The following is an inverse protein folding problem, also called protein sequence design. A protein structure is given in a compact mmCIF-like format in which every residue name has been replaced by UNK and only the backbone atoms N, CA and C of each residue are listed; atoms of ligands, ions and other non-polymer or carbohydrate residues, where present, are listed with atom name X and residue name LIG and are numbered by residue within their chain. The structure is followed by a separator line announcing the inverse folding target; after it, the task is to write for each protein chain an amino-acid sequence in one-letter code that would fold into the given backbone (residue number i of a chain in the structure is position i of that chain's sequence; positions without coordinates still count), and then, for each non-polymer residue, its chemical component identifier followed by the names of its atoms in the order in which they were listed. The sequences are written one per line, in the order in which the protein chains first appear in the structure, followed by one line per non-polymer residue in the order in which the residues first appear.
data_IF_643540991022
#
_entry.id   IF_643540991022
#
_cell.length_a   1.000
_cell.length_b   1.000
_cell.length_c   1.000
_cell.angle_alpha   90.00
_cell.angle_beta   90.00
_cell.angle_gamma   90.00
#
_symmetry.space_group_name_H-M   'P 1'
#
loop_
_entity.id
_entity.type
_entity.pdbx_description
1 polymer ?
#
# COMPACT_ATOMS: atom_id res chain seq x y z
N UNK A 1 23.46 -21.47 -5.19
CA UNK A 1 24.67 -21.01 -5.80
C UNK A 1 23.95 -19.49 -6.31
N UNK A 2 23.65 -19.39 -7.33
CA UNK A 2 22.85 -18.10 -8.30
C UNK A 2 22.06 -17.46 -7.37
N UNK A 3 21.25 -17.38 -6.44
CA UNK A 3 20.24 -16.82 -5.54
C UNK A 3 21.36 -16.02 -4.72
N UNK A 4 22.36 -16.08 -4.13
CA UNK A 4 23.20 -15.77 -3.09
C UNK A 4 24.12 -14.39 -4.10
N UNK A 5 24.76 -14.98 -5.17
CA UNK A 5 25.24 -14.54 -6.03
C UNK A 5 24.61 -13.02 -6.49
N UNK A 6 23.08 -13.24 -7.00
CA UNK A 6 22.55 -12.38 -7.57
C UNK A 6 21.91 -10.97 -6.20
N UNK A 7 22.08 -11.91 -4.98
CA UNK A 7 22.16 -10.72 -3.60
C UNK A 7 23.10 -10.14 -3.53
N UNK A 8 24.21 -10.53 -3.48
CA UNK A 8 25.82 -10.02 -3.40
C UNK A 8 25.82 -8.66 -4.47
N UNK A 9 25.84 -9.02 -5.49
CA UNK A 9 25.68 -8.06 -6.75
C UNK A 9 24.63 -6.71 -6.62
N UNK A 10 23.60 -7.06 -6.27
CA UNK A 10 22.41 -5.97 -5.47
C UNK A 10 22.90 -5.31 -4.69
N UNK A 11 23.65 -5.73 -3.34
CA UNK A 11 24.19 -5.36 -2.56
C UNK A 11 25.19 -4.24 -2.78
N UNK A 12 26.36 -4.75 -3.61
CA UNK A 12 27.49 -4.08 -4.01
C UNK A 12 27.29 -2.77 -5.30
N UNK A 13 26.22 -3.30 -5.74
CA UNK A 13 25.65 -1.70 -6.59
C UNK A 13 24.65 -1.14 -5.76
N UNK A 14 24.48 -1.11 -4.74
CA UNK A 14 23.88 -0.22 -3.49
C UNK A 14 24.82 0.24 -3.15
N UNK A 15 26.32 0.36 -2.52
CA UNK A 15 26.90 0.76 -1.90
C UNK A 15 27.41 1.44 -3.19
N UNK A 16 28.47 0.72 -4.11
CA UNK A 16 28.61 2.35 -4.91
C UNK A 16 27.54 3.11 -5.28
N UNK A 17 26.30 2.84 -5.46
CA UNK A 17 25.55 4.21 -5.95
C UNK A 17 25.07 4.82 -4.40
N UNK A 18 25.20 4.74 -3.16
CA UNK A 18 25.57 5.45 -1.82
C UNK A 18 26.65 6.50 -1.89
N UNK A 19 27.83 5.49 -2.02
CA UNK A 19 28.98 6.44 -2.40
C UNK A 19 29.33 7.39 -3.08
N UNK A 20 28.89 7.45 -4.31
CA UNK A 20 28.83 8.03 -5.44
C UNK A 20 27.67 9.58 -4.98
N UNK A 21 26.80 9.19 -4.29
CA UNK A 21 25.63 10.26 -3.56
C UNK A 21 26.37 10.80 -2.29
N UNK A 22 27.25 10.80 -1.89
CA UNK A 22 27.61 11.13 -0.47
C UNK A 22 29.15 12.21 -1.25
N UNK A 23 29.56 10.82 -2.25
CA UNK A 23 30.82 12.40 -3.26
C UNK A 23 30.05 13.01 -3.61
N UNK A 24 29.04 13.45 -4.13
CA UNK A 24 28.14 14.53 -4.55
C UNK A 24 27.68 15.43 -3.47
N UNK A 25 27.82 15.26 -2.14
CA UNK A 25 27.71 16.28 -1.11
C UNK A 25 25.86 15.84 -0.36
N UNK A 26 25.66 14.37 -0.96
CA UNK A 26 24.36 13.96 -0.46
C UNK A 26 24.61 13.37 1.11
N UNK A 27 23.61 13.50 1.84
CA UNK A 27 23.70 12.76 2.88
C UNK A 27 23.32 11.38 2.81
N UNK A 28 23.07 10.34 3.02
CA UNK A 28 23.47 8.99 2.70
C UNK A 28 22.92 8.37 4.59
N UNK A 29 21.46 7.87 4.59
CA UNK A 29 20.90 7.38 6.11
C UNK A 29 21.28 6.02 5.47
N UNK A 30 21.93 4.84 5.65
CA UNK A 30 22.29 3.48 5.15
C UNK A 30 20.66 2.87 6.29
N UNK A 31 19.70 3.25 7.15
CA UNK A 31 18.12 2.50 7.58
C UNK A 31 19.38 2.65 8.86
N UNK A 32 18.19 1.43 9.59
CA UNK A 32 18.45 0.99 10.82
C UNK A 32 18.10 0.25 11.49
N UNK A 33 18.87 -1.20 12.00
CA UNK A 33 18.74 -2.08 12.41
C UNK A 33 17.09 -2.70 12.47
N UNK A 34 16.06 -2.18 13.12
CA UNK A 34 15.17 -3.13 13.19
C UNK A 34 13.99 -2.83 12.29
N UNK A 35 14.02 -1.94 11.70
CA UNK A 35 13.17 -1.66 10.69
C UNK A 35 13.77 -1.61 9.10
N UNK A 36 13.19 -2.42 7.55
CA UNK A 36 13.31 -1.93 6.83
C UNK A 36 12.91 -1.02 6.06
N UNK A 37 13.56 -0.24 5.65
CA UNK A 37 12.94 0.92 5.10
C UNK A 37 12.02 0.27 3.76
N UNK A 38 10.82 0.70 3.24
CA UNK A 38 10.07 -0.17 1.70
C UNK A 38 9.62 1.29 1.51
N UNK A 39 9.13 2.10 1.94
CA UNK A 39 8.53 3.14 1.19
C UNK A 39 8.92 4.29 0.49
N UNK A 40 8.59 4.66 -1.03
CA UNK A 40 9.18 5.30 -1.67
C UNK A 40 8.39 6.64 -1.56
N UNK A 41 9.11 7.20 -1.15
CA UNK A 41 8.92 9.01 -1.09
C UNK A 41 10.03 9.92 -1.19
N UNK A 42 9.69 11.26 -2.37
CA UNK A 42 10.30 12.26 -2.49
C UNK A 42 9.98 13.08 -1.63
N UNK A 43 10.72 14.28 -1.43
CA UNK A 43 9.95 15.51 -0.36
C UNK A 43 11.35 16.53 -1.06
N UNK A 44 10.48 17.61 -1.45
CA UNK A 44 11.03 18.60 -1.94
C UNK A 44 10.70 19.58 -1.17
N UNK A 45 11.58 20.78 -0.52
CA UNK A 45 11.50 21.26 0.26
C UNK A 45 11.86 23.14 0.00
N UNK A 46 10.92 23.95 -0.18
CA UNK A 46 11.21 24.92 -0.92
C UNK A 46 11.28 26.14 -0.14
N UNK A 47 12.22 27.08 0.48
CA UNK A 47 12.42 28.36 1.35
C UNK A 47 11.75 29.56 0.20
N UNK A 48 10.25 29.51 0.11
CA UNK A 48 9.40 30.93 -0.49
C UNK A 48 9.64 32.12 0.77
N UNK A 49 9.29 32.92 -0.15
CA UNK A 49 8.84 34.41 0.72
C UNK A 49 7.95 34.53 1.98
N UNK A 50 6.84 33.58 1.82
CA UNK A 50 5.80 32.90 2.55
C UNK A 50 6.30 31.95 3.82
N UNK A 51 7.21 31.41 3.68
CA UNK A 51 8.08 30.15 4.75
C UNK A 51 8.10 28.97 3.77
N UNK A 52 7.84 27.58 4.31
CA UNK A 52 8.48 26.69 3.44
C UNK A 52 7.36 26.32 2.81
N UNK A 53 7.93 25.77 1.61
CA UNK A 53 6.98 24.54 0.56
C UNK A 53 7.04 23.63 0.72
N UNK A 54 6.16 22.12 0.58
CA UNK A 54 6.54 21.37 -0.23
C UNK A 54 5.96 20.40 -1.38
N UNK A 55 6.56 19.99 -2.11
CA UNK A 55 6.39 19.34 -3.32
C UNK A 55 6.81 17.67 -2.88
N UNK A 56 5.59 16.62 -2.65
CA UNK A 56 5.74 15.72 -2.39
C UNK A 56 5.46 14.24 -3.29
N UNK A 57 6.22 13.61 -3.94
CA UNK A 57 5.90 11.94 -4.61
C UNK A 57 6.43 10.92 -3.51
N UNK A 58 4.93 9.95 -3.71
CA UNK A 58 4.81 8.99 -2.80
C UNK A 58 4.37 8.12 -4.08
N UNK A 59 5.13 7.20 -4.07
CA UNK A 59 5.05 5.68 -5.29
C UNK A 59 4.60 4.55 -4.11
N UNK A 60 4.23 3.84 -4.97
CA UNK A 60 3.90 2.38 -4.83
C UNK A 60 5.00 1.44 -5.01
N UNK A 61 5.80 1.76 -6.18
CA UNK A 61 7.02 1.32 -6.88
C UNK A 61 8.28 1.66 -6.66
N UNK A 62 9.17 1.15 -7.06
CA UNK A 62 10.63 1.39 -6.45
C UNK A 62 11.10 2.45 -7.75
N UNK A 63 12.39 3.05 -7.03
CA UNK A 63 12.71 3.98 -7.85
C UNK A 63 14.01 3.31 -8.54
N UNK A 64 13.42 2.38 -9.94
CA UNK A 64 14.85 1.68 -10.51
C UNK A 64 13.88 1.35 -12.22
N UNK A 65 14.84 1.47 -13.08
CA UNK A 65 14.87 1.67 -14.61
C UNK A 65 14.11 0.18 -14.21
N UNK A 66 14.45 -0.76 -14.13
CA UNK A 66 14.55 -2.06 -15.14
C UNK A 66 13.29 -2.85 -14.50
N UNK A 67 12.75 -2.64 -13.25
CA UNK A 67 11.32 -2.91 -12.52
C UNK A 67 10.02 -2.02 -13.21
N UNK A 68 10.39 -0.84 -13.15
CA UNK A 68 9.72 0.05 -13.88
C UNK A 68 8.92 -0.12 -14.85
N UNK A 69 9.67 -0.78 -15.97
CA UNK A 69 9.35 -1.37 -16.96
C UNK A 69 8.29 -2.23 -17.54
N UNK A 70 8.72 -3.44 -16.16
CA UNK A 70 7.92 -4.44 -16.09
C UNK A 70 6.24 -3.93 -15.12
N UNK A 71 6.71 -3.36 -14.23
CA UNK A 71 5.36 -3.62 -13.19
C UNK A 71 4.45 -2.02 -13.61
N UNK A 72 3.19 -2.63 -13.22
CA UNK A 72 2.13 -1.29 -13.12
C UNK A 72 2.21 -0.96 -11.49
N UNK A 73 2.44 0.65 -11.49
CA UNK A 73 2.80 1.19 -10.26
C UNK A 73 1.82 2.98 -10.42
N UNK A 74 1.97 2.99 -9.20
CA UNK A 74 1.27 4.33 -9.08
C UNK A 74 1.95 5.51 -8.62
N UNK A 75 2.14 6.67 -8.56
CA UNK A 75 2.73 7.48 -7.93
C UNK A 75 1.92 8.71 -8.10
N UNK A 76 2.02 9.44 -6.75
CA UNK A 76 1.24 10.99 -6.46
C UNK A 76 2.37 12.10 -6.51
N UNK A 77 2.01 12.92 -7.07
CA UNK A 77 3.01 14.39 -6.91
C UNK A 77 2.03 15.17 -6.35
N UNK A 78 2.08 15.72 -5.24
CA UNK A 78 1.21 16.84 -4.57
C UNK A 78 2.01 17.51 -4.01
N UNK A 79 1.36 19.16 -4.23
CA UNK A 79 1.79 20.21 -3.20
C UNK A 79 0.79 20.17 -2.11
N UNK A 80 0.25 19.62 -1.91
CA UNK A 80 -0.28 19.67 -0.48
C UNK A 80 0.48 19.64 0.94
N UNK A 81 0.62 21.02 1.70
CA UNK A 81 1.38 21.39 2.47
C UNK A 81 1.20 20.62 3.75
N UNK A 82 -0.20 19.91 4.15
CA UNK A 82 0.36 19.15 5.22
C UNK A 82 0.67 17.17 4.82
N UNK A 83 0.22 17.21 3.70
CA UNK A 83 0.61 15.86 3.38
C UNK A 83 2.49 15.75 3.17
N UNK A 84 3.03 17.32 2.76
CA UNK A 84 4.69 17.45 2.87
C UNK A 84 5.10 17.58 4.36
N UNK A 85 4.36 18.35 5.29
CA UNK A 85 4.96 18.52 6.54
C UNK A 85 4.90 17.12 6.95
N UNK A 86 4.09 16.01 6.76
CA UNK A 86 3.93 14.55 7.27
C UNK A 86 4.94 13.84 6.70
N UNK A 87 5.27 14.11 5.68
CA UNK A 87 6.62 13.53 5.30
C UNK A 87 7.62 14.25 5.80
N UNK A 88 7.91 15.46 6.25
CA UNK A 88 9.00 15.71 6.08
C UNK A 88 9.23 14.84 8.12
N UNK A 89 8.06 15.06 8.57
CA UNK A 89 8.26 14.31 10.08
C UNK A 89 8.85 12.92 9.85
N UNK A 90 8.24 12.06 8.70
CA UNK A 90 8.85 10.70 8.65
C UNK A 90 10.54 10.82 8.22
N UNK A 91 10.75 11.60 7.37
CA UNK A 91 12.07 11.56 7.49
C UNK A 91 13.39 12.15 8.43
N UNK A 92 12.39 13.47 9.21
CA UNK A 92 13.07 13.33 10.52
C UNK A 92 13.00 12.31 11.00
N UNK A 93 12.11 11.49 11.49
CA UNK A 93 11.92 10.51 12.76
C UNK A 93 13.13 9.25 12.08
N UNK A 94 13.22 9.00 10.44
CA UNK A 94 14.02 8.02 9.86
C UNK A 94 15.55 8.42 10.25
N UNK A 95 16.05 9.94 10.06
CA UNK A 95 17.31 10.94 10.15
C UNK A 95 17.29 10.41 12.13
N UNK A 96 16.72 10.50 12.86
CA UNK A 96 16.93 10.09 14.18
C UNK A 96 17.46 8.23 14.48
N UNK A 97 17.06 7.28 13.68
CA UNK A 97 17.14 5.99 13.40
C UNK A 97 15.68 5.70 14.74
N UNK A 98 14.83 6.20 14.33
CA UNK A 98 12.94 6.02 14.77
C UNK A 98 11.95 5.98 13.79
N UNK A 99 10.78 5.50 14.11
CA UNK A 99 9.52 5.63 13.37
C UNK A 99 8.41 6.80 13.92
N UNK A 100 8.00 7.16 13.16
CA UNK A 100 6.71 8.18 13.41
C UNK A 100 5.60 7.51 14.53
N UNK A 101 5.21 7.64 15.68
CA UNK A 101 4.08 7.45 16.27
C UNK A 101 2.60 7.94 16.03
N UNK A 102 1.44 7.18 16.58
CA UNK A 102 0.38 7.58 16.15
C UNK A 102 0.06 8.87 16.66
N UNK A 103 -0.34 10.13 16.23
CA UNK A 103 -0.55 11.09 16.08
C UNK A 103 0.45 12.16 15.53
N UNK A 104 1.78 11.26 14.96
CA UNK A 104 3.14 12.32 14.72
C UNK A 104 1.96 12.71 13.51
N UNK A 105 1.94 11.85 12.74
CA UNK A 105 0.83 12.29 11.09
C UNK A 105 -0.63 12.11 11.39
N UNK A 106 -1.29 13.29 10.42
CA UNK A 106 -2.26 13.30 10.14
C UNK A 106 -3.12 12.67 8.71
N UNK A 107 -2.23 12.90 8.09
CA UNK A 107 -2.89 12.32 6.55
C UNK A 107 -1.97 11.26 5.89
N UNK A 108 -0.65 10.99 6.36
CA UNK A 108 -0.03 10.04 5.85
C UNK A 108 -0.03 8.09 7.08
N UNK A 109 -0.69 7.39 6.52
CA UNK A 109 -0.85 6.11 7.06
C UNK A 109 0.90 5.55 6.94
N UNK A 110 1.65 5.70 8.29
CA UNK A 110 2.83 5.18 8.43
C UNK A 110 2.92 3.59 9.43
N UNK A 111 3.94 2.63 8.74
CA UNK A 111 3.74 1.62 9.49
C UNK A 111 5.22 1.62 9.81
N UNK A 112 6.23 1.13 11.26
CA UNK A 112 4.80 0.54 11.83
C UNK A 112 3.96 0.50 12.82
N UNK A 113 3.70 2.05 13.26
CA UNK A 113 2.72 2.32 14.68
C UNK A 113 1.58 2.80 13.88
N UNK A 114 1.27 3.18 13.07
CA UNK A 114 -0.10 3.81 12.87
C UNK A 114 -0.91 3.46 11.65
N UNK A 115 -0.33 2.96 10.49
CA UNK A 115 -0.70 2.35 9.03
C UNK A 115 -2.06 1.39 9.47
N UNK A 116 -1.44 0.05 10.23
CA UNK A 116 -2.33 -0.68 10.49
C UNK A 116 -3.80 -0.63 11.22
N UNK A 117 -3.69 0.16 12.42
CA UNK A 117 -4.28 0.81 13.31
C UNK A 117 -5.57 1.99 12.43
N UNK A 118 -4.79 2.48 11.66
CA UNK A 118 -5.63 3.60 10.82
C UNK A 118 -6.79 2.37 9.89
N UNK A 119 -6.34 1.62 9.13
CA UNK A 119 -6.69 0.50 8.20
C UNK A 119 -8.07 0.11 9.05
N UNK A 120 -7.80 -0.40 10.24
CA UNK A 120 -8.61 -1.07 11.19
C UNK A 120 -9.73 0.01 11.66
N UNK A 121 -9.21 1.34 11.37
CA UNK A 121 -10.34 2.14 12.08
C UNK A 121 -11.66 2.14 10.87
N UNK A 122 -10.39 2.51 9.64
CA UNK A 122 -11.62 2.72 8.38
C UNK A 122 -12.21 1.69 8.05
N UNK A 123 -12.17 0.21 8.53
CA UNK A 123 -12.98 -0.72 7.97
C UNK A 123 -14.12 -0.17 9.02
N UNK A 124 -14.00 -0.23 10.50
CA UNK A 124 -14.83 -0.35 11.38
C UNK A 124 -16.06 0.98 10.99
N UNK A 125 -15.50 2.15 10.99
CA UNK A 125 -16.34 2.90 10.06
C UNK A 125 -17.09 2.38 9.17
N UNK A 126 -16.64 1.70 7.61
CA UNK A 126 -17.70 1.08 6.65
C UNK A 126 -18.31 -0.05 7.81
N UNK A 127 -18.43 -0.73 9.22
CA UNK A 127 -18.97 -1.38 9.58
C UNK A 127 -20.51 -1.09 10.53
N UNK A 128 -20.40 -0.02 10.47
CA UNK A 128 -20.98 1.23 11.62
C UNK A 128 -21.79 1.74 10.45
N UNK A 129 -21.50 2.56 9.42
CA UNK A 129 -21.86 2.93 8.20
C UNK A 129 -23.03 1.78 7.81
N UNK A 130 -22.71 0.85 7.54
CA UNK A 130 -23.66 -0.33 7.28
C UNK A 130 -24.33 -0.97 8.34
N UNK A 131 -23.77 -0.86 9.30
CA UNK A 131 -25.32 -1.26 10.43
C UNK A 131 -26.21 -0.04 10.86
N UNK A 132 -26.05 1.41 10.11
CA UNK A 132 -26.48 2.37 10.56
C UNK A 132 -27.41 2.44 9.16
N UNK A 133 -27.15 1.44 7.85
CA UNK A 133 -27.97 1.39 7.03
C UNK A 133 -27.82 2.54 5.72
N UNK A 134 -26.39 2.91 6.23
CA UNK A 134 -25.54 4.10 5.04
C UNK A 134 -24.97 2.79 4.48
N UNK A 135 -24.47 3.75 2.78
CA UNK A 135 -23.70 2.94 1.86
C UNK A 135 -22.44 2.57 2.47
N UNK A 136 -21.91 1.45 2.60
CA UNK A 136 -20.72 1.28 2.62
C UNK A 136 -19.67 -0.06 1.77
N UNK A 137 -18.09 0.09 1.68
CA UNK A 137 -17.85 -0.43 0.43
C UNK A 137 -15.97 -0.18 1.32
N UNK A 138 -15.90 -1.71 0.84
CA UNK A 138 -14.02 -1.97 1.24
C UNK A 138 -13.58 -2.27 -0.35
N UNK A 139 -12.70 -1.60 -0.87
CA UNK A 139 -11.58 -2.39 -2.23
C UNK A 139 -10.58 -2.10 -1.71
N UNK A 140 -9.66 -3.10 -1.98
CA UNK A 140 -8.22 -3.58 -1.71
C UNK A 140 -7.72 -4.13 -3.13
N UNK A 141 -6.69 -3.54 -3.30
CA UNK A 141 -5.88 -4.20 -3.83
C UNK A 141 -4.34 -3.95 -3.46
N UNK A 142 -3.78 -5.21 -3.63
CA UNK A 142 -2.44 -5.72 -2.67
C UNK A 142 -1.54 -7.06 -3.75
N UNK A 143 -0.41 -7.36 -3.16
CA UNK A 143 0.25 -8.03 -3.58
C UNK A 143 -0.23 -9.62 -2.79
N UNK A 144 -0.09 -9.33 -1.48
CA UNK A 144 -0.28 -10.70 -0.65
C UNK A 144 -1.03 -9.99 0.70
N UNK A 145 -2.03 -11.06 1.14
CA UNK A 145 -3.04 -10.59 2.71
C UNK A 145 -2.61 -11.97 3.61
N UNK A 146 -2.07 -11.36 4.39
CA UNK A 146 -1.20 -12.40 5.56
C UNK A 146 -1.60 -11.97 6.67
N UNK A 147 -1.91 -11.07 6.97
CA UNK A 147 -1.74 -10.02 8.20
C UNK A 147 -3.11 -10.40 8.87
N UNK A 148 -3.29 -11.33 9.79
CA UNK A 148 -4.65 -11.51 10.48
C UNK A 148 -4.97 -10.66 11.28
N UNK A 149 -4.77 -9.92 11.77
CA UNK A 149 -5.95 -8.69 12.35
C UNK A 149 -6.54 -7.63 10.91
N UNK A 150 -5.69 -7.76 10.26
CA UNK A 150 -6.41 -7.24 8.78
C UNK A 150 -7.47 -8.29 8.89
N UNK A 151 -7.19 -9.59 8.44
CA UNK A 151 -8.04 -10.73 7.92
C UNK A 151 -9.35 -10.62 8.64
N UNK A 152 -8.77 -10.57 9.76
CA UNK A 152 -9.90 -10.75 10.88
C UNK A 152 -11.45 -9.49 10.85
N UNK A 153 -10.87 -8.29 10.72
CA UNK A 153 -11.46 -7.17 10.30
C UNK A 153 -12.12 -7.36 8.97
N UNK A 154 -11.42 -7.74 7.94
CA UNK A 154 -12.10 -8.04 6.46
C UNK A 154 -14.13 -8.97 6.72
N UNK A 155 -13.09 -9.93 7.59
CA UNK A 155 -14.56 -10.90 8.07
C UNK A 155 -15.75 -10.37 8.83
N UNK A 156 -15.12 -9.79 9.65
CA UNK A 156 -16.11 -8.93 10.52
C UNK A 156 -17.01 -7.96 9.45
N UNK A 157 -16.53 -6.88 8.94
CA UNK A 157 -17.12 -6.29 7.53
C UNK A 157 -17.92 -7.29 6.81
N UNK A 158 -17.48 -8.21 6.07
CA UNK A 158 -18.24 -9.37 5.38
C UNK A 158 -20.01 -9.46 6.35
N UNK A 159 -19.80 -10.06 7.71
CA UNK A 159 -20.43 -10.65 8.33
C UNK A 159 -21.15 -9.25 8.56
N UNK A 160 -20.86 -8.09 8.79
CA UNK A 160 -21.66 -6.92 8.87
C UNK A 160 -22.40 -6.16 7.45
N UNK A 161 -22.11 -7.57 6.65
CA UNK A 161 -22.86 -7.34 5.63
C UNK A 161 -22.38 -5.95 3.83
N UNK A 162 -20.52 -5.67 4.62
CA UNK A 162 -20.41 -4.45 3.86
C UNK A 162 -19.57 -5.29 2.56
N UNK A 163 -19.80 -4.75 1.35
CA UNK A 163 -19.21 -5.74 0.05
C UNK A 163 -18.10 -5.14 0.34
N UNK A 164 -16.86 -6.45 0.15
CA UNK A 164 -15.60 -6.23 -0.09
C UNK A 164 -14.86 -6.30 -1.16
N UNK A 165 -14.33 -6.07 -2.11
CA UNK A 165 -13.65 -6.43 -3.07
C UNK A 165 -12.26 -6.55 -2.67
N UNK A 166 -11.59 -7.46 -3.21
CA UNK A 166 -10.29 -7.79 -2.98
C UNK A 166 -9.43 -7.67 -4.05
N UNK A 167 -8.26 -7.97 -4.62
CA UNK A 167 -7.41 -7.67 -5.80
C UNK A 167 -5.96 -8.41 -5.09
N UNK A 168 -5.81 -9.13 -5.18
CA UNK A 168 -4.76 -9.95 -4.38
C UNK A 168 -4.12 -11.12 -5.39
N UNK A 169 -2.85 -10.46 -6.19
CA UNK A 169 -2.19 -11.28 -6.87
C UNK A 169 -1.29 -12.60 -6.53
N UNK A 170 -0.76 -12.29 -5.25
CA UNK A 170 -0.18 -13.20 -4.40
C UNK A 170 -0.67 -13.91 -3.21
N UNK A 171 -0.33 -14.46 -2.16
CA UNK A 171 -0.42 -15.20 -1.41
C UNK A 171 -1.98 -14.13 -0.50
N UNK A 172 -2.78 -15.19 -0.83
CA UNK A 172 -4.43 -14.57 -0.03
C UNK A 172 -4.76 -15.67 1.44
N UNK A 173 -4.92 -15.71 2.35
CA UNK A 173 -5.30 -16.16 3.54
C UNK A 173 -6.59 -15.95 3.73
N UNK A 174 -7.33 -15.32 2.80
CA UNK A 174 -8.82 -15.58 2.96
C UNK A 174 -9.51 -16.29 2.09
N UNK A 175 -10.16 -17.03 2.71
CA UNK A 175 -11.15 -18.24 2.01
C UNK A 175 -12.65 -17.34 1.20
N UNK A 176 -12.72 -16.44 0.14
CA UNK A 176 -14.22 -15.87 -0.14
C UNK A 176 -15.08 -16.55 -0.11
N UNK A 177 -16.49 -15.94 -0.15
CA UNK A 177 -17.93 -16.54 -0.31
C UNK A 177 -18.07 -17.82 0.61
N UNK A 178 -18.20 -17.78 1.88
CA UNK A 178 -18.00 -18.74 2.74
C UNK A 178 -19.39 -18.47 3.75
N UNK A 179 -20.49 -19.10 3.62
CA UNK A 179 -21.54 -18.24 3.85
C UNK A 179 -21.36 -18.17 5.54
N UNK A 180 -21.96 -17.31 6.30
CA UNK A 180 -22.16 -16.41 7.72
C UNK A 180 -20.67 -16.10 7.82
N UNK A 181 -19.61 -16.48 7.29
CA UNK A 181 -18.70 -15.74 7.36
C UNK A 181 -18.03 -14.22 6.56
N UNK A 182 -17.27 -14.95 5.00
CA UNK A 182 -17.01 -14.39 3.88
C UNK A 182 -18.15 -14.29 2.77
N UNK A 183 -18.81 -14.12 3.19
CA UNK A 183 -20.02 -14.36 2.04
C UNK A 183 -20.16 -12.82 1.35
N UNK A 184 -19.33 -11.86 1.87
CA UNK A 184 -19.46 -9.86 1.16
C UNK A 184 -18.25 -10.16 0.53
N UNK A 185 -17.03 -11.25 0.46
CA UNK A 185 -16.34 -10.92 0.20
C UNK A 185 -15.37 -11.27 -1.09
N UNK A 186 -15.23 -10.90 -2.23
CA UNK A 186 -15.11 -11.18 -3.39
C UNK A 186 -13.44 -11.26 -3.86
N UNK A 187 -12.46 -12.13 -3.91
CA UNK A 187 -11.12 -12.14 -4.52
C UNK A 187 -10.79 -12.46 -5.78
N UNK A 188 -9.98 -11.70 -6.62
CA UNK A 188 -9.54 -11.89 -7.51
C UNK A 188 -8.08 -11.84 -7.59
N UNK A 189 -7.53 -12.84 -8.53
CA UNK A 189 -6.17 -12.46 -8.82
C UNK A 189 -5.99 -12.14 -10.15
N UNK A 190 -5.21 -11.20 -11.06
CA UNK A 190 -4.65 -11.03 -12.08
C UNK A 190 -3.40 -11.22 -12.43
N UNK A 191 -3.02 -12.18 -13.64
CA UNK A 191 -1.64 -12.23 -14.01
C UNK A 191 -1.53 -12.17 -15.53
N UNK A 192 -0.80 -11.12 -15.90
CA UNK A 192 -0.49 -10.54 -17.14
C UNK A 192 0.74 -10.42 -17.55
N UNK A 193 0.95 -9.50 -18.74
CA UNK A 193 2.41 -9.13 -19.31
C UNK A 193 2.87 -8.58 -18.27
N UNK A 194 2.16 -7.36 -17.47
CA UNK A 194 3.16 -6.93 -16.54
C UNK A 194 2.57 -7.64 -15.50
N UNK A 195 3.33 -7.08 -14.21
CA UNK A 195 3.35 -7.06 -12.80
C UNK A 195 2.31 -6.47 -12.43
N UNK A 196 1.23 -6.96 -11.96
CA UNK A 196 0.38 -5.84 -10.96
C UNK A 196 0.80 -5.28 -9.63
N UNK A 197 1.29 -4.35 -9.40
CA UNK A 197 2.16 -4.25 -8.03
C UNK A 197 1.46 -3.04 -7.44
N UNK A 198 0.64 -2.33 -7.61
CA UNK A 198 0.29 -0.76 -7.21
C UNK A 198 -0.80 -1.61 -6.25
N UNK A 199 -0.58 -0.69 -5.09
CA UNK A 199 -1.78 -0.83 -4.44
C UNK A 199 -2.39 0.25 -3.99
N UNK A 200 -3.83 -0.36 -3.73
CA UNK A 200 -4.97 0.73 -3.59
C UNK A 200 -5.67 0.21 -2.63
N UNK A 201 -5.97 1.27 -1.40
CA UNK A 201 -7.45 1.25 -0.72
C UNK A 201 -8.30 1.96 -0.97
N UNK A 202 -9.19 1.66 -1.01
CA UNK A 202 -10.57 2.27 -0.79
C UNK A 202 -11.78 2.08 0.10
N UNK A 203 -12.31 2.98 1.44
CA UNK A 203 -13.26 2.62 1.80
C UNK A 203 -14.10 3.79 1.45
N UNK A 204 -15.17 3.58 1.82
CA UNK A 204 -16.89 4.37 1.35
C UNK A 204 -17.01 4.34 0.13
N UNK A 205 -18.28 5.13 -0.02
CA UNK A 205 -18.51 5.54 -1.45
C UNK A 205 -18.64 6.86 -1.65
N UNK A 206 -19.06 7.56 -3.11
CA UNK A 206 -19.23 8.46 -3.47
C UNK A 206 -18.26 10.14 -3.24
N UNK A 207 -19.11 11.02 -2.41
CA UNK A 207 -17.81 11.92 -1.99
C UNK A 207 -17.09 11.50 -0.92
N UNK A 208 -17.60 10.85 0.09
CA UNK A 208 -16.99 10.68 1.38
C UNK A 208 -15.89 9.20 1.19
N UNK A 209 -15.87 8.57 -0.43
CA UNK A 209 -14.93 7.85 -0.51
C UNK A 209 -13.45 8.32 -0.25
N UNK A 210 -12.88 6.94 0.68
CA UNK A 210 -11.46 7.78 1.31
C UNK A 210 -10.77 6.40 0.34
N UNK A 211 -9.54 7.17 -0.91
CA UNK A 211 -8.82 6.32 -1.28
C UNK A 211 -7.22 6.93 -1.07
N UNK A 212 -6.55 5.99 -0.94
CA UNK A 212 -4.95 5.50 -0.76
C UNK A 212 -4.11 4.68 -1.67
N UNK A 213 -3.19 5.37 -2.23
CA UNK A 213 -2.00 4.60 -2.65
C UNK A 213 -1.08 4.24 -1.94
N UNK A 214 -0.82 2.99 -1.70
CA UNK A 214 0.44 2.85 -0.85
C UNK A 214 1.57 1.76 -1.31
N UNK A 215 2.70 1.81 -0.11
CA UNK A 215 3.59 0.90 -0.71
C UNK A 215 3.57 -0.67 0.06
N UNK A 216 2.83 -0.71 0.85
CA UNK A 216 2.57 -1.88 1.86
C UNK A 216 1.42 -2.86 1.37
N UNK A 217 1.55 -4.22 1.77
CA UNK A 217 0.37 -5.22 1.33
C UNK A 217 0.17 -5.24 2.34
N UNK A 218 -1.41 -6.27 2.93
CA UNK A 218 -1.48 -6.51 4.09
C UNK A 218 -0.96 -7.82 5.17
N UNK A 219 0.38 -7.82 5.03
CA UNK A 219 1.19 -8.24 5.59
C UNK A 219 1.68 -8.14 7.19
N UNK A 220 2.16 -8.91 8.16
CA UNK A 220 2.48 -8.60 9.38
C UNK A 220 3.94 -7.51 9.46
N UNK A 221 4.74 -8.41 7.86
CA UNK A 221 6.45 -8.00 7.70
C UNK A 221 6.28 -6.06 7.58
N UNK A 222 4.85 -6.45 6.83
CA UNK A 222 4.87 -4.98 5.94
C UNK A 222 4.41 -3.79 7.07
N UNK A 223 2.76 -4.26 8.16
CA UNK A 223 2.02 -3.47 8.91
C UNK A 223 3.20 -3.22 10.11
N UNK A 224 3.99 -4.15 10.83
CA UNK A 224 4.75 -3.80 11.74
C UNK A 224 6.53 -4.21 12.03
N UNK A 225 7.18 -4.47 11.35
CA UNK A 225 8.59 -4.95 10.52
C UNK A 225 9.08 -3.77 9.24
N UNK A 226 8.29 -2.97 8.72
CA UNK A 226 8.78 -2.38 7.54
C UNK A 226 8.45 -0.70 8.22
N UNK A 227 9.41 0.09 7.66
CA UNK A 227 8.37 1.58 7.37
C UNK A 227 8.13 1.41 6.37
N UNK A 228 6.72 1.33 6.00
CA UNK A 228 5.81 1.77 5.22
C UNK A 228 4.39 2.77 5.35
N UNK A 229 4.88 3.70 3.72
CA UNK A 229 3.65 4.85 3.95
C UNK A 229 2.38 4.70 2.72
N UNK A 230 1.22 5.12 3.30
CA UNK A 230 -0.02 5.13 2.15
C UNK A 230 -0.56 6.50 2.26
N UNK A 231 -0.60 7.26 0.95
CA UNK A 231 -1.18 8.59 0.93
C UNK A 231 -2.52 9.00 0.71
N UNK A 232 -3.26 9.50 1.40
CA UNK A 232 -4.75 9.47 0.90
C UNK A 232 -4.55 10.96 -0.38
N UNK A 233 -5.37 10.23 -1.09
CA UNK A 233 -5.66 11.16 -2.60
C UNK A 233 -6.76 11.97 -2.32
N UNK A 234 -6.79 13.62 -2.61
CA UNK A 234 -7.34 13.94 -2.23
C UNK A 234 -8.26 14.86 -3.59
N UNK A 235 -7.19 15.03 -4.97
CA UNK A 235 -7.76 15.07 -6.08
C UNK A 235 -8.57 14.65 -6.85
N UNK A 236 -10.05 14.99 -6.88
CA UNK A 236 -11.62 14.56 -7.76
C UNK A 236 -11.14 13.53 -8.77
N UNK A 237 -9.89 14.31 -9.94
CA UNK A 237 -9.68 13.47 -11.16
C UNK A 237 -8.51 12.18 -10.82
N UNK A 238 -7.79 12.63 -9.73
CA UNK A 238 -7.16 11.19 -9.16
C UNK A 238 -7.49 10.41 -8.85
N UNK A 239 -9.09 10.79 -7.89
CA UNK A 239 -9.44 9.22 -7.37
C UNK A 239 -10.34 8.78 -8.33
N UNK A 240 -10.74 9.50 -9.39
CA UNK A 240 -11.83 9.03 -10.48
C UNK A 240 -10.84 8.09 -11.51
N UNK A 241 -9.57 8.76 -11.55
CA UNK A 241 -8.38 7.27 -12.45
C UNK A 241 -7.98 6.48 -11.61
N UNK A 242 -8.11 6.52 -10.23
CA UNK A 242 -7.86 5.36 -9.68
C UNK A 242 -8.88 4.30 -9.54
N UNK A 243 -10.43 5.13 -9.13
CA UNK A 243 -11.52 3.92 -9.25
C UNK A 243 -11.59 2.99 -10.75
N UNK A 244 -11.71 3.62 -11.64
CA UNK A 244 -11.48 3.34 -12.84
C UNK A 244 -10.14 2.10 -12.74
N UNK A 245 -9.23 2.44 -12.23
CA UNK A 245 -8.23 1.33 -12.87
C UNK A 245 -8.55 0.20 -12.12
N UNK A 246 -9.17 0.80 -11.04
CA UNK A 246 -9.18 -0.94 -9.93
C UNK A 246 -10.80 -1.25 -10.44
N UNK A 247 -11.69 -0.35 -10.42
CA UNK A 247 -12.92 -1.51 -11.24
C UNK A 247 -13.09 -2.04 -12.74
N UNK A 248 -11.79 -1.42 -13.59
CA UNK A 248 -11.75 -2.57 -14.63
C UNK A 248 -10.78 -3.41 -14.84
N UNK A 249 -9.87 -3.71 -13.17
CA UNK A 249 -9.78 -4.58 -13.38
C UNK A 249 -10.01 -6.10 -12.52
N UNK A 250 -11.79 -5.33 -11.39
CA UNK A 250 -11.90 -6.23 -10.94
C UNK A 250 -13.34 -6.89 -11.97
N UNK A 251 -13.48 -6.38 -12.96
CA UNK A 251 -14.22 -6.61 -14.28
C UNK A 251 -13.41 -7.09 -15.36
N UNK A 252 -11.97 -7.31 -15.52
CA UNK A 252 -11.48 -8.01 -16.34
C UNK A 252 -11.74 -9.46 -16.68
N UNK A 253 -12.42 -10.02 -17.52
CA UNK A 253 -12.33 -11.36 -18.00
C UNK A 253 -11.74 -11.77 -19.26
N UNK A 254 -11.22 -11.00 -19.99
CA UNK A 254 -10.03 -11.32 -20.55
C UNK A 254 -8.59 -11.94 -20.13
N UNK A 255 -8.17 -11.15 -18.90
CA UNK A 255 -7.09 -12.01 -18.72
C UNK A 255 -7.26 -12.60 -17.57
N UNK A 256 -6.32 -13.90 -17.52
CA UNK A 256 -6.60 -15.26 -16.62
C UNK A 256 -7.24 -14.87 -15.08
N UNK A 257 -8.45 -14.48 -15.06
CA UNK A 257 -8.66 -14.54 -13.42
C UNK A 257 -8.81 -15.85 -12.68
N UNK A 258 -8.11 -16.66 -12.09
CA UNK A 258 -8.15 -17.16 -10.67
C UNK A 258 -8.80 -16.74 -9.59
N UNK A 259 -10.48 -16.83 -9.70
CA UNK A 259 -11.35 -16.69 -8.79
C UNK A 259 -10.82 -17.85 -7.98
N UNK A 260 -10.39 -17.26 -6.92
CA UNK A 260 -10.07 -18.23 -5.44
C UNK A 260 -11.24 -18.74 -4.68
N UNK A 261 -12.00 -19.01 -5.45
CA UNK A 261 -13.63 -19.67 -4.80
C UNK A 261 -13.56 -21.61 -4.89
N UNK A 262 -12.45 -21.77 -5.35
CA UNK A 262 -12.16 -23.37 -5.51
C UNK A 262 -11.28 -23.90 -4.70
N UNK A 263 -11.69 -24.88 -3.64
CA UNK A 263 -10.88 -25.16 -3.07
C UNK A 263 -9.88 -26.51 -3.33
N UNK A 264 -9.79 -26.69 -4.85
CA UNK A 264 -9.50 -27.95 -5.22
C UNK A 264 -8.25 -27.72 -6.32
N UNK A 265 -7.02 -27.04 -5.88
CA UNK A 265 -5.65 -27.41 -6.29
C UNK A 265 -4.77 -27.23 -5.19
N UNK A 266 -5.39 -28.25 -4.45
CA UNK A 266 -4.30 -29.02 -3.54
C UNK A 266 -3.74 -30.22 -4.64
N UNK A 267 -3.48 -30.11 -5.52
CA UNK A 267 -2.38 -31.34 -5.95
C UNK A 267 -1.41 -31.08 -7.20
N UNK A 268 -0.38 -31.37 -6.83
CA UNK A 268 0.87 -30.92 -7.81
C UNK A 268 1.55 -30.26 -7.20
N UNK A 269 2.35 -30.66 -5.93
CA UNK A 269 3.72 -30.16 -6.06
C UNK A 269 4.03 -31.71 -5.21
N UNK A 270 4.20 -32.78 -6.04
CA UNK A 270 5.07 -33.98 -5.85
C UNK A 270 6.68 -33.81 -6.19
#
# INVERSE_FOLDING_TARGET
PLRRQRQMCIRDSNIDWSERLEDAGCRVIYGFSDYKIHSKVCLITLKGKSGIQYVTQIGTGNYNEKTSRLYTDLSLITANQEIGADASRVFMALQRGETVSDGDVKHLLVAPKCLQNKIVDMIDEQIANKNAGKPAYIGVKINSLTDKVLIDKLIDASQAGVKVELIVRGICCVKPQVEGATENITVISVVGRYLEHSRIYRFGVGDDEKIYIASADFMTRNTVRRVEVATPVYDAHAKDKIRHIFDTIMTDDELSLIHISEPTRRSYIS
#
